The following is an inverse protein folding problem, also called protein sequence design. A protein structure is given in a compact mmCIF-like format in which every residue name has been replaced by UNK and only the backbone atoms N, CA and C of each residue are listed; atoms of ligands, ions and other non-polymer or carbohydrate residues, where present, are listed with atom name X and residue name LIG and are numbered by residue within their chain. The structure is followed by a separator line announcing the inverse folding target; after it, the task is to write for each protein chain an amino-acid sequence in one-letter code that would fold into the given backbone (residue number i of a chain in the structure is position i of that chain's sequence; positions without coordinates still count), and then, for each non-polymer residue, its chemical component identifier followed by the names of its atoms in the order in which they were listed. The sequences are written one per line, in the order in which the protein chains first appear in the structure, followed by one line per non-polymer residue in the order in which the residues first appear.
data_IF_802490521780
#
_entry.id   IF_802490521780
#
_cell.length_a   1.000
_cell.length_b   1.000
_cell.length_c   1.000
_cell.angle_alpha   90.00
_cell.angle_beta   90.00
_cell.angle_gamma   90.00
#
_symmetry.space_group_name_H-M   'P 1'
#
loop_
_entity.id
_entity.type
_entity.pdbx_description
1 polymer ?
#
# COMPACT_ATOMS: atom_id res chain seq x y z
N UNK A 1 -27.43 7.88 -14.33
CA UNK A 1 -26.43 6.53 -14.33
C UNK A 1 -27.02 5.51 -15.00
N UNK A 2 -28.53 5.36 -15.10
CA UNK A 2 -29.16 3.90 -15.30
C UNK A 2 -29.30 3.88 -17.17
N UNK A 3 -29.47 5.36 -18.09
CA UNK A 3 -29.13 5.61 -19.23
C UNK A 3 -28.09 5.17 -19.86
N UNK A 4 -26.44 4.92 -19.09
CA UNK A 4 -25.38 4.72 -19.61
C UNK A 4 -24.68 5.93 -20.33
N UNK A 5 -25.65 6.75 -20.48
CA UNK A 5 -25.25 8.19 -21.08
C UNK A 5 -24.41 9.44 -20.36
N UNK A 6 -23.46 10.04 -20.83
CA UNK A 6 -22.91 11.23 -20.22
C UNK A 6 -23.53 12.14 -21.21
N UNK A 7 -23.74 13.55 -21.14
CA UNK A 7 -23.63 14.87 -21.92
C UNK A 7 -22.88 15.57 -21.33
N UNK A 8 -21.95 15.97 -21.83
CA UNK A 8 -20.74 16.92 -21.74
C UNK A 8 -21.72 18.38 -21.55
N UNK A 9 -20.59 19.93 -21.54
CA UNK A 9 -21.62 20.87 -20.97
C UNK A 9 -21.83 21.26 -22.85
N UNK A 10 -20.66 20.57 -23.80
CA UNK A 10 -21.43 21.58 -25.13
C UNK A 10 -21.98 20.46 -25.67
N UNK A 11 -22.93 19.54 -24.92
CA UNK A 11 -23.87 18.65 -25.66
C UNK A 11 -23.68 17.21 -26.26
N UNK A 12 -22.47 16.76 -26.21
CA UNK A 12 -21.75 15.50 -26.74
C UNK A 12 -22.42 14.43 -25.88
N UNK A 13 -23.01 13.37 -26.46
CA UNK A 13 -23.43 12.05 -25.28
C UNK A 13 -22.11 11.21 -25.61
N UNK A 14 -21.47 10.09 -24.68
CA UNK A 14 -20.82 9.83 -23.98
C UNK A 14 -21.15 8.50 -24.26
N UNK A 15 -21.43 7.09 -24.55
CA UNK A 15 -22.08 6.39 -24.29
C UNK A 15 -21.00 5.27 -23.11
N UNK A 16 -21.51 5.25 -21.68
CA UNK A 16 -20.78 4.19 -20.47
C UNK A 16 -21.27 2.97 -20.44
N UNK A 17 -22.47 2.31 -21.38
CA UNK A 17 -22.71 1.23 -21.20
C UNK A 17 -21.81 0.22 -21.35
N UNK A 18 -20.95 0.17 -21.52
CA UNK A 18 -19.81 -1.15 -22.00
C UNK A 18 -18.87 -0.46 -20.72
N UNK A 19 -18.92 0.01 -19.61
CA UNK A 19 -17.50 0.67 -19.04
C UNK A 19 -18.00 0.24 -17.69
N UNK A 20 -16.88 -0.10 -16.95
CA UNK A 20 -16.95 -0.67 -15.77
C UNK A 20 -16.48 0.82 -15.00
N UNK A 21 -17.28 1.12 -13.57
CA UNK A 21 -17.42 2.52 -13.35
C UNK A 21 -16.81 2.09 -11.87
N UNK A 22 -15.39 2.29 -11.58
CA UNK A 22 -14.65 1.79 -10.13
C UNK A 22 -14.30 3.24 -9.63
N UNK A 23 -15.09 3.04 -8.26
CA UNK A 23 -15.15 4.39 -7.14
C UNK A 23 -14.23 4.03 -5.86
N UNK A 24 -13.48 5.08 -5.57
CA UNK A 24 -12.72 4.70 -4.25
C UNK A 24 -13.12 5.94 -3.41
N UNK A 25 -13.10 5.23 -1.92
CA UNK A 25 -13.95 6.20 -0.58
C UNK A 25 -12.94 5.52 0.62
N UNK A 26 -12.46 6.44 1.59
CA UNK A 26 -12.06 6.22 2.73
C UNK A 26 -13.07 6.21 3.92
N UNK A 27 -14.45 6.27 3.36
CA UNK A 27 -15.70 6.03 4.47
C UNK A 27 -15.52 4.67 4.89
N UNK A 28 -15.51 4.65 6.54
CA UNK A 28 -15.00 3.62 7.20
C UNK A 28 -13.73 3.04 7.58
N UNK A 29 -12.75 3.88 7.25
CA UNK A 29 -11.36 3.63 8.03
C UNK A 29 -11.30 4.06 9.03
N UNK A 30 -11.65 4.61 9.54
CA UNK A 30 -11.78 5.17 11.19
C UNK A 30 -12.46 3.76 12.14
N UNK A 31 -13.54 3.36 11.72
CA UNK A 31 -14.59 1.95 12.02
C UNK A 31 -13.13 0.93 11.85
N UNK A 32 -12.58 1.09 10.65
CA UNK A 32 -11.95 -0.43 10.85
C UNK A 32 -10.95 -0.39 11.60
N UNK A 33 -10.18 0.86 11.97
CA UNK A 33 -8.74 1.49 12.38
C UNK A 33 -9.14 1.26 13.82
N UNK A 34 -10.01 1.72 14.44
CA UNK A 34 -10.48 1.52 16.28
C UNK A 34 -10.92 0.19 16.11
N UNK A 35 -9.93 -0.67 16.36
CA UNK A 35 -9.83 -1.99 17.16
C UNK A 35 -10.72 -2.24 17.82
N UNK A 36 -12.18 -2.28 18.31
CA UNK A 36 -13.04 -2.51 19.56
C UNK A 36 -12.56 -4.02 19.20
N UNK A 37 -11.96 -4.46 20.61
CA UNK A 37 -11.09 -5.78 20.56
C UNK A 37 -12.75 -6.33 21.29
N UNK A 38 -13.83 -6.49 20.03
CA UNK A 38 -14.28 -7.44 20.27
C UNK A 38 -13.75 -8.84 20.45
N UNK A 39 -14.31 -9.31 22.06
CA UNK A 39 -13.95 -10.55 22.38
C UNK A 39 -13.54 -11.46 21.94
N UNK A 40 -13.09 -12.64 21.95
CA UNK A 40 -12.50 -14.00 21.66
C UNK A 40 -13.18 -14.64 20.54
N UNK A 41 -13.22 -14.47 19.52
CA UNK A 41 -14.19 -15.77 18.45
C UNK A 41 -13.41 -15.19 17.12
N UNK A 42 -12.23 -16.35 16.93
CA UNK A 42 -11.76 -16.13 15.92
C UNK A 42 -12.50 -17.08 14.71
N UNK A 43 -13.45 -16.81 14.12
CA UNK A 43 -14.64 -17.52 13.35
C UNK A 43 -15.42 -16.05 12.36
N UNK A 44 -16.27 -16.65 11.65
CA UNK A 44 -17.08 -16.19 10.68
C UNK A 44 -17.96 -14.76 11.22
N UNK A 45 -18.32 -14.61 12.76
CA UNK A 45 -18.99 -14.11 13.34
C UNK A 45 -18.36 -12.25 13.52
N UNK A 46 -16.75 -12.27 13.92
CA UNK A 46 -16.14 -11.07 13.23
C UNK A 46 -16.34 -10.19 12.42
N UNK A 47 -16.19 -10.91 10.92
CA UNK A 47 -16.30 -10.44 10.05
C UNK A 47 -18.00 -9.87 9.44
N UNK A 48 -18.88 -10.39 10.09
CA UNK A 48 -20.52 -9.95 10.26
C UNK A 48 -20.77 -8.62 10.97
N UNK A 49 -19.97 -8.79 12.13
CA UNK A 49 -19.89 -7.17 12.84
C UNK A 49 -19.50 -6.13 11.95
N UNK A 50 -18.03 -6.60 11.85
CA UNK A 50 -17.43 -5.26 10.69
C UNK A 50 -18.23 -4.82 9.68
N UNK A 51 -18.77 -6.40 8.80
CA UNK A 51 -19.71 -5.39 7.73
C UNK A 51 -20.82 -4.74 7.85
N UNK A 52 -21.40 -4.59 9.01
CA UNK A 52 -22.51 -4.33 9.50
C UNK A 52 -22.09 -2.78 10.13
N UNK A 53 -21.00 -2.14 11.00
CA UNK A 53 -20.55 -1.44 11.03
C UNK A 53 -20.51 -0.36 10.00
N UNK A 54 -19.35 -0.99 9.27
CA UNK A 54 -19.32 -0.40 7.48
C UNK A 54 -20.64 0.14 6.79
N UNK A 55 -21.19 -0.93 6.70
CA UNK A 55 -22.80 -0.04 5.99
C UNK A 55 -23.55 0.69 6.95
N UNK A 56 -23.54 0.84 7.77
CA UNK A 56 -23.91 2.14 8.98
C UNK A 56 -23.09 3.40 8.44
N UNK A 57 -22.03 3.32 8.48
CA UNK A 57 -21.52 4.32 7.88
C UNK A 57 -21.20 5.03 6.69
N UNK A 58 -21.53 3.85 5.63
CA UNK A 58 -21.84 3.90 4.23
C UNK A 58 -22.83 4.87 4.13
N UNK A 59 -24.16 4.31 4.95
CA UNK A 59 -25.35 4.86 4.96
C UNK A 59 -25.58 6.58 5.25
N UNK A 60 -24.71 7.13 5.94
CA UNK A 60 -24.56 8.37 6.78
C UNK A 60 -24.65 9.18 5.64
N UNK A 61 -22.80 8.62 4.70
CA UNK A 61 -22.65 9.04 3.80
C UNK A 61 -22.74 9.36 2.43
N UNK A 62 -23.72 8.11 2.29
CA UNK A 62 -24.02 8.07 0.88
C UNK A 62 -25.37 7.69 0.77
N UNK A 63 -26.54 8.02 -0.22
CA UNK A 63 -27.61 8.18 -0.38
C UNK A 63 -27.98 6.88 -0.45
N UNK A 64 -29.72 6.25 -0.07
CA UNK A 64 -29.63 4.57 -0.06
C UNK A 64 -30.01 4.12 -1.72
N UNK A 65 -30.29 5.15 -2.32
CA UNK A 65 -30.42 5.05 -3.56
C UNK A 65 -29.37 5.39 -4.66
N UNK A 66 -27.92 5.89 -3.79
CA UNK A 66 -26.75 5.41 -4.43
C UNK A 66 -26.40 4.08 -4.13
N UNK A 67 -26.16 3.78 -3.20
CA UNK A 67 -26.23 2.54 -2.43
C UNK A 67 -26.72 1.16 -3.16
N UNK A 68 -27.47 1.50 -3.75
CA UNK A 68 -28.47 0.58 -4.33
C UNK A 68 -27.99 0.26 -5.34
N UNK A 69 -27.68 1.28 -6.94
CA UNK A 69 -27.32 1.28 -7.93
C UNK A 69 -25.87 0.44 -7.87
N UNK A 70 -25.10 -0.06 -6.74
CA UNK A 70 -23.46 -0.61 -7.05
C UNK A 70 -23.67 -2.04 -6.90
N UNK A 71 -22.91 -2.27 -8.15
CA UNK A 71 -22.89 -4.02 -8.20
C UNK A 71 -22.36 -4.67 -7.18
N UNK A 72 -21.47 -3.80 -6.62
CA UNK A 72 -20.23 -4.52 -5.37
C UNK A 72 -19.67 -3.57 -4.75
N UNK A 73 -19.82 -4.01 -3.60
CA UNK A 73 -19.21 -2.83 -2.34
C UNK A 73 -17.65 -3.52 -1.96
N UNK A 74 -16.56 -3.40 -2.62
CA UNK A 74 -15.76 -4.27 -1.77
C UNK A 74 -14.52 -3.31 -0.49
N UNK A 75 -14.43 -4.32 0.14
CA UNK A 75 -13.88 -3.56 1.32
C UNK A 75 -12.40 -4.03 1.38
N UNK A 76 -11.26 -3.04 1.73
CA UNK A 76 -9.98 -3.87 1.86
C UNK A 76 -9.75 -3.70 3.44
N UNK A 77 -9.19 -4.69 3.37
CA UNK A 77 -8.83 -4.82 5.34
C UNK A 77 -6.97 -4.43 5.76
N UNK A 78 -7.11 -4.31 6.69
CA UNK A 78 -5.94 -3.64 7.00
C UNK A 78 -4.79 -4.45 6.60
N UNK A 79 -3.42 -4.24 6.39
CA UNK A 79 -2.83 -5.13 5.74
C UNK A 79 -1.88 -5.86 7.20
N UNK A 80 -1.54 -7.01 7.06
CA UNK A 80 -1.05 -8.04 7.99
C UNK A 80 0.42 -7.69 7.86
N UNK A 81 1.31 -8.04 8.70
CA UNK A 81 2.47 -8.30 8.53
C UNK A 81 3.40 -8.92 7.29
N UNK A 82 2.84 -10.67 7.15
CA UNK A 82 3.09 -10.80 6.14
C UNK A 82 2.63 -10.18 4.84
N UNK A 83 1.88 -9.80 4.86
CA UNK A 83 1.32 -8.72 3.31
C UNK A 83 2.06 -7.44 3.38
N UNK A 84 2.57 -6.84 4.52
CA UNK A 84 3.68 -5.76 4.56
C UNK A 84 5.07 -5.99 3.62
N UNK A 85 5.30 -7.21 4.50
CA UNK A 85 6.63 -8.03 4.17
C UNK A 85 6.40 -8.50 2.58
N UNK A 86 5.46 -8.89 1.81
CA UNK A 86 5.30 -8.96 0.34
C UNK A 86 5.45 -8.00 -0.48
N UNK A 87 4.80 -6.74 0.37
CA UNK A 87 4.64 -5.65 -0.23
C UNK A 87 6.32 -4.72 -0.19
N UNK A 88 7.12 -4.62 0.47
CA UNK A 88 8.46 -4.27 1.03
C UNK A 88 9.36 -5.05 -0.03
N UNK A 89 8.69 -6.15 -0.12
CA UNK A 89 9.69 -7.05 -1.12
C UNK A 89 9.53 -6.56 -2.77
N UNK A 90 8.22 -6.54 -3.06
CA UNK A 90 8.10 -5.66 -4.69
C UNK A 90 8.34 -4.07 -4.79
N UNK A 91 8.67 -3.69 -3.39
CA UNK A 91 9.04 -2.43 -3.78
C UNK A 91 10.96 -2.14 -3.66
N UNK A 92 11.69 -3.06 -3.06
CA UNK A 92 12.98 -3.28 -3.03
C UNK A 92 13.17 -3.69 -4.72
N UNK A 93 12.72 -4.88 -4.45
CA UNK A 93 12.78 -5.98 -6.33
C UNK A 93 12.54 -4.35 -7.09
N UNK A 94 11.37 -3.65 -6.96
CA UNK A 94 11.27 -2.51 -8.28
C UNK A 94 12.74 -1.76 -8.12
N UNK A 95 13.20 -1.49 -6.58
CA UNK A 95 14.07 -0.43 -6.87
C UNK A 95 15.56 -1.09 -7.34
N UNK A 96 15.83 -2.74 -7.00
CA UNK A 96 16.72 -3.39 -7.97
C UNK A 96 16.76 -3.45 -9.03
N UNK A 97 15.43 -3.30 -9.91
CA UNK A 97 15.24 -3.05 -11.22
C UNK A 97 16.22 -2.10 -11.90
N UNK A 98 15.96 -0.79 -11.08
CA UNK A 98 16.54 1.00 -11.42
C UNK A 98 17.84 0.56 -11.00
N UNK A 99 18.45 0.19 -10.30
CA UNK A 99 19.72 0.04 -10.40
C UNK A 99 20.15 -0.92 -11.31
N UNK A 100 19.96 -1.73 -11.46
CA UNK A 100 20.96 -2.70 -12.41
C UNK A 100 21.00 -2.09 -13.86
N UNK A 101 19.41 -1.12 -14.34
CA UNK A 101 20.29 -0.30 -15.45
C UNK A 101 20.93 0.53 -15.57
N UNK A 102 22.20 0.73 -14.46
CA UNK A 102 22.63 1.60 -13.88
C UNK A 102 24.09 -0.01 -13.95
N UNK A 103 23.92 -1.29 -13.85
CA UNK A 103 24.60 -1.84 -13.88
C UNK A 103 25.35 -2.29 -12.49
N UNK A 104 24.19 -1.63 -11.59
CA UNK A 104 24.45 -2.22 -10.24
C UNK A 104 23.43 -3.20 -10.04
N UNK A 105 24.00 -4.13 -8.88
CA UNK A 105 23.49 -5.00 -7.95
C UNK A 105 22.82 -4.74 -6.51
N UNK A 106 21.83 -4.73 -6.32
CA UNK A 106 21.45 -4.88 -5.08
C UNK A 106 21.02 -5.85 -4.18
N UNK A 107 21.42 -6.28 -2.74
CA UNK A 107 20.96 -7.06 -2.21
C UNK A 107 20.61 -6.75 -1.05
N UNK A 108 19.31 -7.09 -0.50
CA UNK A 108 18.64 -6.57 0.56
C UNK A 108 18.65 -7.93 1.41
N UNK A 109 19.22 -8.00 2.62
CA UNK A 109 18.93 -9.29 3.88
C UNK A 109 17.04 -9.45 4.04
N UNK A 110 17.01 -10.59 4.39
CA UNK A 110 15.55 -11.16 5.27
C UNK A 110 15.59 -10.15 6.82
N UNK A 111 16.46 -9.89 7.37
CA UNK A 111 16.63 -9.24 8.79
C UNK A 111 16.22 -7.36 8.21
N UNK A 112 16.56 -6.97 7.38
CA UNK A 112 16.91 -5.58 6.47
C UNK A 112 14.77 -5.45 5.93
N UNK A 113 14.40 -6.68 5.54
CA UNK A 113 13.24 -6.15 5.00
C UNK A 113 12.49 -6.62 6.29
N UNK A 114 12.27 -7.38 7.75
CA UNK A 114 11.80 -7.20 8.59
C UNK A 114 11.48 -6.07 9.52
N UNK A 115 12.73 -5.45 9.75
CA UNK A 115 13.30 -4.12 10.08
C UNK A 115 12.29 -3.01 9.25
N UNK A 116 12.04 -3.17 8.35
CA UNK A 116 11.56 -1.97 7.51
C UNK A 116 10.05 -2.32 8.21
N UNK A 117 9.39 -3.53 7.50
CA UNK A 117 8.09 -3.44 8.18
C UNK A 117 7.90 -3.27 9.10
N UNK A 118 8.81 -3.98 10.38
CA UNK A 118 8.52 -3.49 12.34
C UNK A 118 8.56 -1.66 12.30
N UNK A 119 9.35 -0.61 11.32
CA UNK A 119 8.99 0.54 11.37
C UNK A 119 7.71 1.12 10.75
N UNK A 120 7.34 -0.05 10.02
CA UNK A 120 6.62 0.59 8.82
C UNK A 120 5.05 0.49 9.58
N UNK A 121 4.93 -0.47 10.61
CA UNK A 121 4.09 -0.37 11.54
C UNK A 121 3.48 0.33 12.26
N UNK A 122 4.25 1.34 12.61
CA UNK A 122 4.11 2.13 13.54
C UNK A 122 2.99 3.53 13.31
N UNK A 123 3.14 3.33 11.98
CA UNK A 123 1.74 3.86 10.99
C UNK A 123 0.58 3.42 10.43
N UNK A 124 0.33 2.03 11.11
CA UNK A 124 -0.47 1.08 10.43
C UNK A 124 -1.48 1.72 10.01
N UNK A 125 -2.24 2.33 10.57
CA UNK A 125 -3.44 3.11 9.58
C UNK A 125 -3.39 3.65 8.51
N UNK A 126 -2.13 4.15 7.63
CA UNK A 126 -2.21 4.20 6.34
C UNK A 126 -1.76 3.39 5.61
N UNK A 127 -2.22 2.28 5.70
CA UNK A 127 -1.33 0.83 4.70
C UNK A 127 -0.01 0.81 4.57
N UNK A 128 0.20 0.68 3.68
CA UNK A 128 1.44 0.29 3.41
C UNK A 128 2.24 1.84 2.71
N UNK A 129 1.56 3.11 2.74
CA UNK A 129 1.71 4.65 2.41
C UNK A 129 3.67 4.74 3.56
N UNK A 130 3.03 4.39 4.82
CA UNK A 130 4.67 3.94 5.41
C UNK A 130 5.50 3.76 5.38
N UNK A 131 5.75 2.60 4.79
CA UNK A 131 6.64 1.45 4.07
C UNK A 131 7.16 2.02 2.90
N UNK A 132 6.43 2.84 2.18
CA UNK A 132 6.97 3.34 0.88
C UNK A 132 8.02 3.96 0.96
N UNK A 133 7.41 5.58 2.24
CA UNK A 133 7.83 6.88 2.27
C UNK A 133 9.72 6.00 3.29
N UNK A 134 9.59 4.90 4.17
CA UNK A 134 10.65 4.75 4.81
C UNK A 134 11.71 3.95 3.79
N UNK A 135 11.18 2.70 2.90
CA UNK A 135 12.17 2.69 1.46
C UNK A 135 12.81 4.10 1.01
N UNK A 136 12.60 4.92 0.48
CA UNK A 136 12.99 5.73 -0.02
C UNK A 136 13.78 6.74 0.79
N UNK A 137 13.02 6.80 1.95
CA UNK A 137 14.36 7.33 2.72
C UNK A 137 15.34 6.94 3.58
N UNK A 138 15.32 5.76 3.91
CA UNK A 138 16.27 4.64 4.30
C UNK A 138 17.19 4.11 3.52
N UNK A 139 16.39 3.92 1.93
CA UNK A 139 17.14 3.33 0.99
C UNK A 139 17.36 3.36 -0.35
N UNK A 140 16.48 4.18 -0.56
CA UNK A 140 17.04 4.81 -1.97
C UNK A 140 17.43 5.77 -1.79
N UNK A 141 17.23 7.53 -1.07
CA UNK A 141 18.14 8.62 -0.98
C UNK A 141 19.76 8.07 -0.33
N UNK A 142 20.20 7.23 0.59
CA UNK A 142 21.26 6.78 1.10
C UNK A 142 21.94 6.05 -0.58
N UNK A 143 21.43 5.31 -0.87
CA UNK A 143 21.71 4.90 -2.30
C UNK A 143 22.25 5.65 -3.30
N UNK A 144 21.22 6.89 -3.75
CA UNK A 144 21.41 7.87 -4.44
C UNK A 144 22.82 8.54 -3.94
N UNK A 145 23.43 8.64 -2.75
CA UNK A 145 24.19 9.31 -2.38
C UNK A 145 25.66 8.90 -2.63
N UNK A 146 25.63 7.52 -2.23
CA UNK A 146 26.92 6.90 -2.60
C UNK A 146 26.96 6.65 -3.96
N UNK A 147 25.82 6.21 -4.99
CA UNK A 147 26.16 6.66 -6.45
C UNK A 147 26.75 8.13 -6.62
N UNK A 148 26.19 9.41 -6.00
CA UNK A 148 26.75 10.48 -6.44
C UNK A 148 28.03 10.99 -6.43
N UNK A 149 28.44 10.20 -5.00
CA UNK A 149 30.02 10.06 -4.40
C UNK A 149 30.95 8.99 -4.80
N UNK A 150 30.54 8.18 -6.04
CA UNK A 150 31.12 7.13 -7.03
C UNK A 150 31.64 6.17 -5.54
N UNK A 151 31.36 5.97 -4.36
CA UNK A 151 31.39 4.76 -3.76
C UNK A 151 30.88 3.56 -4.21
N UNK A 152 30.21 3.30 -5.01
CA UNK A 152 30.00 2.44 -5.81
C UNK A 152 29.50 2.74 -7.12
N UNK A 153 30.37 1.53 -8.20
CA UNK A 153 29.85 1.79 -9.92
C UNK A 153 29.66 0.87 -10.60
N UNK A 154 29.68 0.95 -11.83
CA UNK A 154 29.26 -0.46 -12.61
C UNK A 154 30.00 -1.60 -12.22
N UNK A 155 28.91 -2.66 -12.09
CA UNK A 155 29.43 -4.09 -11.73
C UNK A 155 30.03 -3.84 -9.80
N UNK A 156 29.22 -3.50 -9.21
CA UNK A 156 29.44 -3.01 -7.90
C UNK A 156 28.26 -3.27 -7.53
N UNK A 157 27.82 -3.94 -5.97
CA UNK A 157 26.51 -4.08 -5.32
C UNK A 157 26.58 -3.30 -4.05
N UNK A 158 25.36 -3.02 -4.23
CA UNK A 158 25.00 -2.19 -2.96
C UNK A 158 24.48 -3.41 -1.75
N UNK A 159 24.74 -3.71 -0.87
CA UNK A 159 24.29 -4.81 0.87
C UNK A 159 23.09 -3.71 1.64
N UNK A 160 22.22 -4.36 1.90
CA UNK A 160 20.93 -3.59 2.61
C UNK A 160 20.99 -4.66 3.73
N UNK A 161 21.01 -4.22 5.02
CA UNK A 161 21.67 -5.21 6.27
C UNK A 161 20.52 -4.15 7.29
N UNK A 162 20.25 -5.18 8.47
CA UNK A 162 20.29 -4.39 9.82
C UNK A 162 21.13 -4.75 10.78
N UNK A 163 21.98 -3.47 11.56
CA UNK A 163 22.59 -3.34 12.16
C UNK A 163 22.17 -2.69 13.45
N UNK A 164 21.91 -3.33 14.89
CA UNK A 164 21.26 -2.55 15.58
C UNK A 164 20.03 -2.20 16.09
N UNK A 165 19.12 -2.66 14.78
CA UNK A 165 17.50 -2.12 14.55
C UNK A 165 17.72 -1.03 13.83
N UNK A 166 18.72 -0.44 13.06
CA UNK A 166 18.61 0.26 12.00
C UNK A 166 19.14 -0.49 10.89
N UNK A 167 18.53 0.50 9.54
CA UNK A 167 19.06 -0.40 8.28
C UNK A 167 20.56 0.46 7.70
N UNK A 168 20.62 -0.32 7.86
CA UNK A 168 22.57 0.30 7.25
C UNK A 168 22.69 -0.31 5.47
N UNK A 169 23.34 0.17 4.75
CA UNK A 169 23.54 0.44 3.10
C UNK A 169 24.62 0.68 3.18
N UNK A 170 25.59 -0.77 2.69
CA UNK A 170 26.73 -0.45 2.45
C UNK A 170 27.36 -1.11 0.57
N UNK A 171 28.23 -0.46 0.04
CA UNK A 171 28.81 -1.50 -1.00
C UNK A 171 29.54 -2.68 -0.52
N UNK A 172 29.42 -3.26 -1.55
CA UNK A 172 29.98 -4.67 -1.38
C UNK A 172 31.93 -4.14 -2.63
N UNK A 173 32.33 -4.38 -1.56
CA UNK A 173 33.63 -4.46 -2.50
C UNK A 173 34.03 -5.49 -3.21
#
# INVERSE_FOLDING_TARGET
MEDGILTDSQGRRASFGSTVLIMTSNVGGEALSTGVPLGFSGGQAGKTVQSAALQRELRQVFRPEFLGRLDEIVTFHPLDEGELETVARKLLTAFAHRLSASGIDFLPSDQAIRCLVRQGKTEQRYGARPLRRLIRTQVEDPAADLLLRQAVTAGGTLYLEEDEGQLVLSPLV
#
